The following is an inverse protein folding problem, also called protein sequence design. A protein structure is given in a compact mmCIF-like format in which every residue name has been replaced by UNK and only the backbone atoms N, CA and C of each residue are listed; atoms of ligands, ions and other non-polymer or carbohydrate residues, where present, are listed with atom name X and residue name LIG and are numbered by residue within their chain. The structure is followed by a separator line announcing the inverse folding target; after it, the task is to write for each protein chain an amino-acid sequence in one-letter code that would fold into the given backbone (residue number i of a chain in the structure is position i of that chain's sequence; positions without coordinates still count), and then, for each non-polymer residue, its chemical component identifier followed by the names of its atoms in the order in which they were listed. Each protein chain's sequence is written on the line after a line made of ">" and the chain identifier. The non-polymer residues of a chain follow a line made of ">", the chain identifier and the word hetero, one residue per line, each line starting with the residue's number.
data_IF_407314778679
#
_entry.id   IF_407314778679
#
_cell.length_a   1.000
_cell.length_b   1.000
_cell.length_c   1.000
_cell.angle_alpha   90.00
_cell.angle_beta   90.00
_cell.angle_gamma   90.00
#
_symmetry.space_group_name_H-M   'P 1'
#
loop_
_entity.id
_entity.type
_entity.pdbx_description
1 polymer ?
#
# COMPACT_ATOMS: atom_id res chain seq x y z
N UNK A 1 -28.65 -22.54 -47.47
CA UNK A 1 -27.62 -22.23 -47.57
C UNK A 1 -28.05 -21.82 -45.55
N UNK A 2 -27.53 -22.87 -45.08
CA UNK A 2 -27.35 -22.66 -43.78
C UNK A 2 -26.23 -21.83 -42.96
N UNK A 3 -26.69 -20.53 -42.18
CA UNK A 3 -25.55 -19.45 -41.80
C UNK A 3 -25.74 -20.27 -40.44
N UNK A 4 -24.51 -21.00 -39.84
CA UNK A 4 -23.92 -21.52 -38.77
C UNK A 4 -23.33 -20.13 -38.10
N UNK A 5 -24.48 -20.05 -36.57
CA UNK A 5 -24.34 -19.02 -35.74
C UNK A 5 -22.40 -19.35 -35.04
N UNK A 6 -21.73 -18.68 -35.04
CA UNK A 6 -20.72 -18.71 -34.22
C UNK A 6 -20.77 -18.54 -32.74
N UNK A 7 -20.46 -18.91 -31.95
CA UNK A 7 -20.92 -18.56 -30.60
C UNK A 7 -19.60 -18.01 -29.88
N UNK A 8 -19.98 -16.94 -29.24
CA UNK A 8 -18.68 -16.30 -28.85
C UNK A 8 -18.88 -16.45 -27.31
N UNK A 9 -16.98 -17.42 -27.64
CA UNK A 9 -16.84 -17.42 -26.20
C UNK A 9 -16.33 -16.54 -25.53
N UNK A 10 -17.44 -15.57 -25.09
CA UNK A 10 -17.53 -15.15 -23.73
C UNK A 10 -16.78 -15.63 -22.66
N UNK A 11 -15.53 -16.00 -22.06
CA UNK A 11 -14.84 -16.06 -21.10
C UNK A 11 -14.59 -14.67 -20.74
N UNK A 12 -15.70 -14.63 -19.41
CA UNK A 12 -15.33 -14.05 -18.02
C UNK A 12 -14.35 -14.09 -18.15
N UNK A 13 -13.19 -13.09 -18.02
CA UNK A 13 -11.45 -13.14 -16.99
C UNK A 13 -12.29 -13.25 -15.89
N UNK A 14 -12.09 -13.63 -14.53
CA UNK A 14 -12.40 -13.50 -13.44
C UNK A 14 -11.17 -13.43 -12.64
N UNK A 15 -11.45 -11.30 -11.94
CA UNK A 15 -10.05 -10.84 -11.65
C UNK A 15 -9.58 -12.20 -10.53
N UNK A 16 -8.27 -12.09 -10.18
CA UNK A 16 -7.77 -13.29 -9.45
C UNK A 16 -7.90 -11.99 -7.99
N UNK A 17 -8.40 -12.82 -7.13
CA UNK A 17 -9.18 -11.90 -6.09
C UNK A 17 -8.24 -11.50 -4.89
N UNK A 18 -7.58 -10.19 -4.80
CA UNK A 18 -6.76 -10.35 -4.02
C UNK A 18 -7.51 -9.32 -2.65
N UNK A 19 -6.82 -10.95 -1.52
CA UNK A 19 -7.57 -9.88 -0.13
C UNK A 19 -7.65 -8.72 0.07
N UNK A 20 -8.42 -8.47 1.25
CA UNK A 20 -8.39 -7.02 1.61
C UNK A 20 -7.23 -6.74 2.91
N UNK A 21 -6.74 -5.87 2.52
CA UNK A 21 -5.63 -5.80 3.77
C UNK A 21 -4.32 -4.79 3.70
N UNK A 22 -3.46 -4.97 4.25
CA UNK A 22 -2.14 -3.54 4.33
C UNK A 22 -0.76 -4.36 3.64
N UNK A 23 -0.88 -3.66 2.58
CA UNK A 23 0.21 -3.83 1.69
C UNK A 23 1.82 -2.63 1.45
N UNK A 24 2.81 -3.33 1.04
CA UNK A 24 3.51 -2.96 0.96
C UNK A 24 4.22 -2.81 -0.16
N UNK A 25 4.67 -1.53 -1.02
CA UNK A 25 5.78 -1.59 -1.92
C UNK A 25 6.68 -1.98 -1.39
N UNK A 26 7.62 -3.01 -1.87
CA UNK A 26 8.72 -3.48 -1.01
C UNK A 26 9.76 -2.20 -1.34
N UNK A 27 10.74 -2.08 -0.01
CA UNK A 27 12.05 -1.68 -0.55
C UNK A 27 13.19 -2.26 -1.26
N UNK A 28 13.57 -1.68 -1.96
CA UNK A 28 14.92 -2.39 -3.03
C UNK A 28 15.98 -2.26 -2.56
N UNK A 29 17.05 -2.90 -1.44
CA UNK A 29 18.41 -2.82 -1.33
C UNK A 29 19.19 -3.13 -2.42
N UNK A 30 20.25 -2.39 -1.45
CA UNK A 30 21.56 -2.60 -2.90
C UNK A 30 23.01 -2.51 -2.23
N UNK A 31 24.17 -3.02 -2.64
CA UNK A 31 25.38 -3.00 -2.27
C UNK A 31 25.57 -1.32 -1.98
N UNK A 32 26.25 -0.97 -0.65
CA UNK A 32 26.64 0.36 -0.68
C UNK A 32 27.53 1.16 -1.15
N UNK A 33 28.80 0.33 -2.45
CA UNK A 33 29.70 0.37 -2.83
C UNK A 33 28.92 0.65 -4.62
N UNK A 34 29.11 -0.94 -4.78
CA UNK A 34 28.63 -0.85 -6.52
C UNK A 34 27.07 -0.88 -6.96
N UNK A 35 26.26 -0.47 -5.61
CA UNK A 35 24.72 -0.59 -6.21
C UNK A 35 24.11 -1.20 -6.93
N UNK A 36 24.41 -2.71 -6.73
CA UNK A 36 24.26 -3.45 -7.40
C UNK A 36 22.67 -4.64 -6.74
N UNK A 37 22.07 -4.88 -6.90
CA UNK A 37 20.61 -5.90 -5.91
C UNK A 37 21.45 -6.74 -5.18
N UNK A 38 20.99 -5.93 -3.59
CA UNK A 38 20.99 -6.95 -2.68
C UNK A 38 20.20 -7.83 -2.42
N UNK A 39 19.99 -9.05 -3.01
CA UNK A 39 19.08 -10.06 -2.81
C UNK A 39 18.93 -10.81 -1.58
N UNK A 40 19.82 -10.80 -0.79
CA UNK A 40 19.52 -11.26 0.46
C UNK A 40 19.16 -10.53 1.15
N UNK A 41 19.31 -9.27 1.10
CA UNK A 41 18.42 -8.07 2.13
C UNK A 41 16.99 -8.41 1.50
N UNK A 42 16.62 -7.92 0.25
CA UNK A 42 15.71 -8.29 -0.22
C UNK A 42 14.50 -8.91 0.29
N UNK A 43 15.24 -10.64 -0.17
CA UNK A 43 14.37 -11.58 0.44
C UNK A 43 14.29 -11.35 2.27
N UNK A 44 15.58 -11.39 3.25
CA UNK A 44 15.09 -11.43 4.27
C UNK A 44 13.97 -9.62 4.66
N UNK A 45 13.84 -9.03 3.85
CA UNK A 45 12.85 -7.93 4.15
C UNK A 45 11.66 -8.40 3.60
N UNK A 46 11.31 -8.94 2.31
CA UNK A 46 9.72 -9.40 2.24
C UNK A 46 9.34 -10.56 2.97
N UNK A 47 10.25 -11.77 3.94
CA UNK A 47 9.88 -12.42 4.43
C UNK A 47 9.33 -12.24 6.35
N UNK A 48 10.41 -10.79 6.49
CA UNK A 48 9.63 -10.21 7.83
C UNK A 48 8.35 -9.84 7.88
N UNK A 49 8.32 -8.83 6.53
CA UNK A 49 7.37 -7.97 6.15
C UNK A 49 6.06 -9.19 6.08
N UNK A 50 5.94 -10.91 5.15
CA UNK A 50 4.63 -11.74 5.50
C UNK A 50 4.81 -11.88 6.97
N UNK A 51 5.69 -12.40 7.85
CA UNK A 51 5.82 -12.67 8.74
C UNK A 51 4.69 -11.72 9.82
N UNK A 52 5.16 -10.40 9.84
CA UNK A 52 4.61 -9.52 10.68
C UNK A 52 3.25 -8.82 9.80
N UNK A 53 2.51 -9.82 9.38
CA UNK A 53 0.94 -10.19 9.03
C UNK A 53 0.84 -8.95 7.74
N UNK A 54 1.35 -8.35 6.91
CA UNK A 54 0.95 -7.98 5.73
C UNK A 54 0.63 -8.50 4.73
N UNK A 55 -0.34 -8.31 4.09
CA UNK A 55 -1.23 -9.53 2.63
C UNK A 55 0.29 -10.08 1.95
N UNK A 56 0.24 -11.09 1.65
CA UNK A 56 1.40 -11.41 0.78
C UNK A 56 1.20 -10.82 -0.41
N UNK A 57 2.15 -9.92 -1.15
CA UNK A 57 2.80 -9.11 -2.36
C UNK A 57 1.67 -9.35 -3.44
N UNK A 58 1.08 -8.39 -4.40
CA UNK A 58 0.18 -8.59 -5.34
C UNK A 58 1.40 -9.11 -6.46
N UNK A 59 2.77 -9.36 -6.11
CA UNK A 59 4.19 -9.63 -6.71
C UNK A 59 4.19 -11.44 -6.08
N UNK A 60 3.55 -12.02 -7.02
CA UNK A 60 4.80 -13.42 -7.80
C UNK A 60 3.71 -12.99 -9.14
N UNK A 61 4.94 -12.21 -9.77
CA UNK A 61 4.21 -12.56 -11.18
C UNK A 61 3.84 -12.87 -11.87
N UNK A 62 2.20 -12.33 -11.91
CA UNK A 62 1.45 -13.44 -13.07
C UNK A 62 2.12 -12.79 -14.94
N UNK A 63 1.72 -13.43 -15.77
CA UNK A 63 1.84 -12.83 -16.80
C UNK A 63 1.83 -11.87 -17.23
N UNK A 64 0.12 -10.87 -16.36
CA UNK A 64 0.02 -9.62 -16.59
C UNK A 64 -0.18 -8.75 -15.39
N UNK A 65 0.80 -7.92 -15.09
CA UNK A 65 0.53 -6.83 -13.74
C UNK A 65 -0.64 -6.43 -13.63
N UNK A 66 -0.79 -6.29 -12.41
CA UNK A 66 -2.04 -5.73 -11.56
C UNK A 66 -2.01 -4.03 -11.92
N UNK A 67 -3.18 -3.86 -12.78
CA UNK A 67 -3.06 -2.56 -13.31
C UNK A 67 -4.35 -1.84 -12.30
N UNK A 68 -3.49 -1.22 -10.99
CA UNK A 68 -3.87 0.07 -10.68
C UNK A 68 -3.88 1.28 -11.04
N UNK A 69 -4.72 1.62 -11.86
CA UNK A 69 -4.50 3.41 -12.02
C UNK A 69 -4.49 4.64 -10.36
N UNK A 70 -3.61 4.64 -10.15
CA UNK A 70 -2.87 5.96 -9.45
C UNK A 70 -1.31 6.20 -9.00
N UNK A 71 -0.74 6.44 -9.76
CA UNK A 71 0.84 6.79 -9.68
C UNK A 71 0.85 8.33 -9.98
N UNK A 72 0.24 9.19 -8.96
CA UNK A 72 -0.22 10.89 -9.99
C UNK A 72 1.92 10.77 -10.10
N UNK A 73 2.11 11.70 -11.49
CA UNK A 73 2.68 12.62 -11.61
C UNK A 73 2.20 13.32 -10.47
N UNK A 74 3.31 15.11 -10.68
CA UNK A 74 2.74 16.08 -9.57
C UNK A 74 1.53 17.02 -10.76
N UNK A 75 1.67 16.44 -12.05
CA UNK A 75 0.84 17.32 -13.48
C UNK A 75 -0.52 16.74 -13.68
N UNK A 76 -0.66 15.58 -13.54
CA UNK A 76 -2.19 14.99 -13.79
C UNK A 76 -2.63 14.33 -12.42
N UNK A 77 -3.52 14.54 -12.39
CA UNK A 77 -4.77 14.01 -11.32
C UNK A 77 -5.77 13.57 -12.08
N UNK A 78 -5.94 12.13 -11.75
CA UNK A 78 -7.15 11.64 -12.65
C UNK A 78 -8.13 11.77 -11.86
N UNK A 79 -9.34 12.67 -12.28
CA UNK A 79 -10.99 12.75 -11.17
C UNK A 79 -11.71 11.55 -11.35
N UNK A 80 -12.63 11.26 -10.33
CA UNK A 80 -13.53 10.35 -10.23
C UNK A 80 -14.19 9.84 -11.26
N UNK A 81 -14.28 10.91 -12.14
CA UNK A 81 -15.47 10.24 -13.23
C UNK A 81 -14.56 9.38 -14.46
N UNK A 82 -13.35 9.77 -14.47
CA UNK A 82 -12.59 8.79 -15.48
C UNK A 82 -12.34 7.73 -14.76
N UNK A 83 -11.56 7.99 -13.36
CA UNK A 83 -11.27 6.80 -12.94
C UNK A 83 -12.55 5.28 -12.67
N UNK A 84 -13.96 6.00 -12.79
CA UNK A 84 -15.29 5.17 -12.57
C UNK A 84 -15.46 4.53 -14.45
N UNK A 85 -14.89 5.30 -15.37
CA UNK A 85 -15.16 4.99 -16.79
C UNK A 85 -13.94 3.76 -17.14
N UNK A 86 -12.43 3.65 -16.54
CA UNK A 86 -11.62 3.25 -16.81
C UNK A 86 -11.72 1.61 -15.70
N UNK A 87 -12.62 1.63 -14.45
CA UNK A 87 -12.96 0.52 -13.79
C UNK A 87 -13.76 -0.75 -14.53
N UNK A 88 -14.35 0.54 -15.79
CA UNK A 88 -15.28 -0.74 -16.30
C UNK A 88 -14.63 -1.47 -17.59
N UNK A 89 -13.37 -1.57 -17.81
CA UNK A 89 -12.09 -1.87 -18.31
C UNK A 89 -12.17 -3.23 -17.57
N UNK A 90 -12.10 -4.54 -17.95
CA UNK A 90 -11.88 -6.03 -16.99
C UNK A 90 -10.36 -5.83 -16.71
N UNK A 91 -9.41 -5.51 -17.54
CA UNK A 91 -8.20 -5.68 -17.11
C UNK A 91 -7.56 -4.51 -16.09
N UNK A 92 -8.70 -3.56 -15.65
CA UNK A 92 -8.16 -2.64 -14.58
C UNK A 92 -9.15 -3.08 -13.15
N UNK A 93 -8.02 -3.61 -12.10
CA UNK A 93 -8.92 -4.26 -11.12
C UNK A 93 -8.90 -3.83 -10.00
N UNK A 94 -8.09 -2.08 -10.14
CA UNK A 94 -8.61 -0.91 -8.72
C UNK A 94 -8.01 0.01 -9.15
N UNK A 95 -7.72 1.08 -7.86
CA UNK A 95 -7.00 1.86 -7.99
C UNK A 95 -6.35 2.29 -6.40
N UNK A 96 -5.36 2.84 -6.65
CA UNK A 96 -4.67 3.04 -5.25
C UNK A 96 -4.36 4.90 -5.31
N UNK A 97 -5.12 5.54 -4.32
CA UNK A 97 -5.29 6.89 -3.98
C UNK A 97 -4.32 6.97 -3.38
N UNK A 98 -3.33 7.64 -4.24
CA UNK A 98 -2.43 8.34 -3.17
C UNK A 98 -2.34 9.86 -2.96
N UNK A 99 -3.44 10.50 -3.53
CA UNK A 99 -3.84 12.03 -2.79
C UNK A 99 -4.34 12.26 -1.78
N UNK A 100 -4.91 11.43 -0.87
CA UNK A 100 -5.36 11.69 0.43
C UNK A 100 -6.61 11.60 0.14
N UNK A 101 -7.68 12.06 -0.98
CA UNK A 101 -8.97 12.59 -1.05
C UNK A 101 -9.78 11.43 -0.49
N UNK A 102 -10.38 11.67 0.38
CA UNK A 102 -11.64 10.84 0.77
C UNK A 102 -12.60 10.57 -0.53
N UNK A 103 -13.16 11.87 -0.81
CA UNK A 103 -14.47 12.48 -1.56
C UNK A 103 -14.03 11.51 -2.85
N UNK A 104 -12.97 11.47 -3.36
CA UNK A 104 -12.53 10.99 -4.58
C UNK A 104 -12.95 9.23 -3.74
N UNK A 105 -12.25 8.49 -3.29
CA UNK A 105 -11.86 7.34 -2.92
C UNK A 105 -13.55 6.56 -2.58
N UNK A 106 -14.19 7.72 -2.06
CA UNK A 106 -16.02 7.12 -1.48
C UNK A 106 -16.80 7.23 -2.89
N UNK A 107 -16.61 8.55 -4.13
CA UNK A 107 -16.88 8.00 -5.32
C UNK A 107 -16.82 6.65 -5.79
N UNK A 108 -15.81 6.76 -6.57
CA UNK A 108 -15.12 5.52 -7.08
C UNK A 108 -15.61 4.37 -6.36
N UNK A 109 -15.30 4.00 -5.27
CA UNK A 109 -15.40 2.70 -4.07
C UNK A 109 -16.89 2.40 -4.44
N UNK A 110 -18.28 3.29 -4.05
CA UNK A 110 -19.58 3.24 -4.84
C UNK A 110 -19.87 2.93 -5.59
N UNK A 111 -19.40 3.49 -6.47
CA UNK A 111 -19.52 3.28 -8.20
C UNK A 111 -19.24 2.16 -8.98
N UNK A 112 -17.88 1.75 -8.12
CA UNK A 112 -17.40 0.04 -8.45
C UNK A 112 -18.25 -0.82 -7.70
N UNK A 113 -18.98 -0.83 -6.69
CA UNK A 113 -18.91 -1.72 -5.55
C UNK A 113 -17.87 -2.32 -5.45
N UNK A 114 -16.93 -1.82 -4.87
CA UNK A 114 -15.45 -2.13 -4.17
C UNK A 114 -15.68 -3.05 -3.38
N UNK A 115 -14.07 -4.01 -3.82
CA UNK A 115 -14.61 -4.97 -2.29
C UNK A 115 -14.23 -4.29 -0.90
N UNK A 116 -14.87 -5.16 0.12
CA UNK A 116 -14.46 -4.64 1.38
C UNK A 116 -14.17 -5.95 2.44
N UNK A 117 -13.87 -5.66 3.13
CA UNK A 117 -13.53 -7.05 4.40
C UNK A 117 -15.43 -7.30 4.59
N UNK A 118 -16.37 -6.55 4.80
CA UNK A 118 -17.29 -7.63 4.91
C UNK A 118 -18.38 -7.72 3.79
N UNK A 119 -17.90 -7.55 2.23
CA UNK A 119 -18.61 -7.71 1.18
C UNK A 119 -17.59 -7.93 -0.16
N UNK A 120 -17.47 -9.05 -0.60
CA UNK A 120 -16.80 -9.05 -2.18
C UNK A 120 -17.28 -8.39 -2.84
N UNK A 121 -17.79 -7.41 -3.50
CA UNK A 121 -18.45 -6.47 -4.31
C UNK A 121 -18.23 -6.98 -5.49
N UNK A 122 -18.53 -6.34 -6.29
CA UNK A 122 -17.64 -6.49 -7.76
C UNK A 122 -16.04 -7.04 -7.94
N UNK A 123 -15.14 -7.37 -7.09
CA UNK A 123 -13.80 -7.32 -7.10
C UNK A 123 -13.01 -6.47 -6.89
N UNK A 124 -13.39 -4.99 -7.76
CA UNK A 124 -12.76 -3.48 -7.44
C UNK A 124 -11.89 -3.37 -6.31
N UNK A 125 -10.50 -2.93 -6.52
CA UNK A 125 -10.15 -3.28 -5.16
C UNK A 125 -9.30 -1.06 -4.67
N UNK A 126 -10.03 -0.83 -4.06
CA UNK A 126 -9.73 1.02 -3.97
C UNK A 126 -8.68 0.57 -2.38
N UNK A 127 -7.57 0.80 -3.12
CA UNK A 127 -6.22 1.49 -2.08
C UNK A 127 -6.13 2.79 -1.55
N UNK A 128 -5.85 2.95 -0.22
CA UNK A 128 -5.47 4.24 -0.05
C UNK A 128 -3.99 3.66 0.27
N UNK A 129 -3.22 5.17 0.00
CA UNK A 129 -1.84 5.15 -0.31
C UNK A 129 -0.78 6.03 0.56
N UNK A 130 -1.67 5.87 1.77
CA UNK A 130 -0.58 6.47 3.03
C UNK A 130 -1.18 5.01 4.22
N UNK A 131 -0.60 5.24 5.07
CA UNK A 131 -0.64 4.41 6.14
C UNK A 131 -1.58 5.28 7.57
N UNK A 132 -1.36 6.55 7.77
CA UNK A 132 -2.35 7.27 8.22
C UNK A 132 -3.79 7.57 7.50
N UNK A 133 -3.93 7.27 6.62
CA UNK A 133 -5.27 7.23 6.02
C UNK A 133 -6.01 5.80 5.94
N UNK A 134 -5.46 5.05 6.41
CA UNK A 134 -6.03 3.22 7.15
C UNK A 134 -7.63 3.21 7.38
N UNK A 135 -7.73 3.81 8.53
CA UNK A 135 -9.30 4.16 8.90
C UNK A 135 -10.39 4.97 7.92
N UNK A 136 -9.84 5.76 7.45
CA UNK A 136 -10.52 6.80 6.25
C UNK A 136 -11.06 6.03 5.09
N UNK A 137 -9.76 5.72 4.60
CA UNK A 137 -10.30 3.99 3.43
C UNK A 137 -11.19 3.58 3.80
N UNK A 138 -11.25 2.83 4.97
CA UNK A 138 -11.76 1.76 5.35
C UNK A 138 -13.62 2.53 5.53
N UNK A 139 -13.69 3.53 6.38
CA UNK A 139 -15.00 4.05 6.11
C UNK A 139 -15.62 4.56 5.02
N UNK A 140 -14.49 4.91 3.92
CA UNK A 140 -14.99 5.01 2.74
C UNK A 140 -15.18 3.90 1.78
N UNK A 141 -15.26 2.55 1.87
CA UNK A 141 -15.05 1.69 1.17
C UNK A 141 -14.36 1.10 0.46
N UNK A 142 -13.43 1.53 0.97
CA UNK A 142 -12.39 0.61 0.52
C UNK A 142 -11.49 -0.41 0.86
N UNK A 143 -10.29 -0.83 0.29
CA UNK A 143 -10.09 -2.81 0.28
C UNK A 143 -8.94 -2.64 1.31
N UNK A 144 -8.05 -1.82 1.34
CA UNK A 144 -7.04 -2.22 1.75
C UNK A 144 -6.20 -0.44 1.56
N UNK A 145 -4.68 -0.60 2.23
CA UNK A 145 -3.77 0.39 1.98
C UNK A 145 -2.54 -0.30 0.93
N UNK A 146 -2.17 1.03 0.18
CA UNK A 146 -0.38 0.24 -0.42
C UNK A 146 0.19 1.70 0.35
N UNK A 147 1.14 1.39 1.28
CA UNK A 147 1.52 2.37 1.61
C UNK A 147 3.26 2.27 1.92
N UNK A 148 3.83 3.17 1.82
CA UNK A 148 5.37 2.77 2.05
C UNK A 148 5.69 2.66 3.34
N UNK A 149 5.11 3.64 4.34
CA UNK A 149 5.41 3.11 5.99
C UNK A 149 5.31 2.18 6.69
N UNK A 150 4.20 0.82 5.63
CA UNK A 150 4.33 -0.53 5.81
C UNK A 150 5.75 -1.19 5.75
N UNK A 151 6.81 -0.69 5.03
CA UNK A 151 7.93 -1.56 5.54
C UNK A 151 8.80 -0.96 6.43
N UNK A 152 7.94 -0.08 6.88
CA UNK A 152 8.67 0.12 8.92
C UNK A 152 8.01 -0.44 9.95
N UNK A 153 6.39 -0.71 9.98
CA UNK A 153 5.85 -0.43 10.97
C UNK A 153 4.61 -1.20 10.27
N UNK A 154 4.65 -2.70 9.77
CA UNK A 154 3.67 -3.36 9.49
C UNK A 154 3.08 -4.24 10.25
N UNK A 155 3.13 -4.39 11.74
CA UNK A 155 2.39 -4.64 12.56
C UNK A 155 1.04 -3.96 13.23
N UNK A 156 1.45 -2.85 13.65
CA UNK A 156 0.61 -1.48 13.55
C UNK A 156 -0.21 -1.03 12.65
N UNK A 157 0.35 -1.10 11.35
CA UNK A 157 -0.54 -0.75 10.29
C UNK A 157 -1.49 -1.81 10.08
N UNK A 158 -1.40 -3.36 10.11
CA UNK A 158 -2.17 -4.53 10.29
C UNK A 158 -3.36 -4.40 11.76
N UNK A 159 -2.81 -4.32 12.73
CA UNK A 159 -3.47 -3.79 13.87
C UNK A 159 -4.87 -3.08 13.69
N UNK A 160 -4.44 -1.57 13.46
CA UNK A 160 -5.42 -0.43 13.10
C UNK A 160 -6.33 -1.22 11.85
N UNK A 161 -5.92 -1.93 11.02
CA UNK A 161 -6.73 -2.02 10.04
C UNK A 161 -7.52 -3.63 10.37
N UNK A 162 -7.42 -4.24 11.27
CA UNK A 162 -8.19 -5.61 11.73
C UNK A 162 -9.39 -4.91 12.96
N UNK A 163 -8.85 -3.71 13.55
CA UNK A 163 -9.47 -2.88 14.78
C UNK A 163 -10.56 -2.57 13.90
N UNK A 164 -10.53 -1.73 13.57
CA UNK A 164 -11.69 -1.10 12.56
C UNK A 164 -12.41 -2.44 11.70
N UNK A 165 -11.97 -3.38 10.93
CA UNK A 165 -12.84 -4.48 10.26
C UNK A 165 -13.49 -5.19 11.50
N UNK A 166 -13.00 -5.16 12.85
CA UNK A 166 -13.66 -6.29 13.58
C UNK A 166 -15.13 -5.29 14.36
N UNK A 167 -15.10 -3.91 13.80
CA UNK A 167 -15.69 -2.81 14.44
C UNK A 167 -15.37 -2.06 15.60
N UNK A 168 -14.06 -2.47 15.69
CA UNK A 168 -13.60 -1.61 17.47
C UNK A 168 -13.24 -0.69 16.82
N UNK A 169 -13.78 0.00 16.29
CA UNK A 169 -13.63 1.94 15.62
C UNK A 169 -12.98 2.32 16.45
N UNK A 170 -13.52 2.96 17.52
CA UNK A 170 -12.67 3.83 18.76
C UNK A 170 -11.49 3.20 19.27
N UNK A 171 -10.92 2.03 19.23
CA UNK A 171 -9.32 1.46 19.30
C UNK A 171 -8.49 1.77 18.39
N UNK A 172 -9.50 1.19 16.67
CA UNK A 172 -8.64 1.86 15.83
C UNK A 172 -8.47 3.55 15.42
N UNK A 173 -9.10 4.20 15.72
CA UNK A 173 -8.62 5.49 15.59
C UNK A 173 -8.09 6.10 16.25
N UNK A 174 -7.57 5.58 18.14
CA UNK A 174 -6.87 6.05 18.94
C UNK A 174 -5.18 5.46 18.09
N UNK A 175 -5.20 4.59 17.61
CA UNK A 175 -4.19 3.72 17.38
C UNK A 175 -3.71 4.26 15.85
N UNK A 176 -4.57 4.37 15.23
CA UNK A 176 -4.32 5.48 13.69
C UNK A 176 -3.55 7.00 13.74
N UNK A 177 -4.00 7.44 15.16
CA UNK A 177 -3.47 8.48 15.71
C UNK A 177 -2.16 8.85 15.97
N UNK A 178 -1.81 7.33 16.77
CA UNK A 178 -0.27 7.68 16.59
C UNK A 178 0.62 6.64 15.26
N UNK A 179 -0.02 6.36 14.78
CA UNK A 179 0.43 6.21 13.36
C UNK A 179 0.87 6.86 12.24
N UNK A 180 -0.73 7.92 12.23
CA UNK A 180 -0.32 9.01 11.48
C UNK A 180 0.60 9.86 11.89
N UNK A 181 1.03 10.24 12.84
CA UNK A 181 2.47 10.80 13.38
C UNK A 181 3.46 10.26 13.14
N UNK A 182 3.83 8.77 13.31
CA UNK A 182 5.13 8.36 12.52
C UNK A 182 5.31 8.17 10.65
N UNK A 183 4.12 7.84 10.40
CA UNK A 183 3.77 7.85 8.70
C UNK A 183 4.29 9.40 8.48
N UNK A 184 3.95 10.49 8.85
CA UNK A 184 4.21 11.34 8.61
C UNK A 184 5.60 11.84 8.34
N UNK A 185 6.49 11.50 9.17
CA UNK A 185 7.99 11.91 9.81
C UNK A 185 8.24 10.58 7.98
N UNK A 186 7.83 9.60 7.87
CA UNK A 186 8.26 8.72 6.68
C UNK A 186 8.00 9.28 5.16
N UNK A 187 6.87 9.97 4.95
CA UNK A 187 5.81 10.33 4.21
C UNK A 187 6.65 11.61 3.00
N UNK A 188 7.27 12.45 4.36
CA UNK A 188 8.16 13.76 4.26
C UNK A 188 9.82 13.29 3.83
N UNK A 189 10.28 12.00 4.70
CA UNK A 189 11.54 11.78 4.23
C UNK A 189 11.73 10.76 2.58
N UNK A 190 10.25 10.17 2.59
CA UNK A 190 10.56 9.38 1.44
C UNK A 190 10.98 8.04 1.18
N UNK A 191 11.61 7.69 0.47
CA UNK A 191 12.63 6.46 0.03
C UNK A 191 14.25 6.24 1.01
N UNK A 192 14.74 7.70 0.85
CA UNK A 192 15.94 7.83 1.95
C UNK A 192 15.45 7.38 3.38
N UNK A 193 14.28 8.03 3.74
CA UNK A 193 13.66 7.92 4.98
C UNK A 193 13.13 6.65 5.45
N UNK A 194 12.63 6.12 5.04
CA UNK A 194 12.11 4.80 5.22
C UNK A 194 13.33 3.58 4.95
N UNK A 195 14.15 3.80 4.32
CA UNK A 195 15.80 2.84 4.41
C UNK A 195 16.11 3.53 5.75
N UNK A 196 16.28 4.41 5.64
CA UNK A 196 16.84 5.06 7.68
C UNK A 196 16.69 4.05 8.54
N UNK A 197 14.87 4.54 8.35
CA UNK A 197 14.24 3.93 9.40
C UNK A 197 14.36 1.75 10.03
N UNK A 198 14.15 1.41 8.75
CA UNK A 198 14.71 0.55 8.59
C UNK A 198 15.82 0.00 9.19
N UNK A 199 16.75 0.72 8.97
CA UNK A 199 18.11 0.76 8.88
C UNK A 199 18.53 0.58 11.21
N UNK A 200 17.71 1.91 11.03
CA UNK A 200 17.98 2.19 12.77
C UNK A 200 16.86 1.17 13.59
N UNK A 201 16.05 0.78 13.29
CA UNK A 201 15.05 -0.41 13.69
C UNK A 201 15.41 -1.92 13.81
N UNK A 202 16.02 -2.25 12.43
CA UNK A 202 15.92 -3.89 12.16
C UNK A 202 17.64 -3.84 11.49
N UNK A 203 18.81 -2.78 11.66
CA UNK A 203 19.63 -3.05 11.29
C UNK A 203 20.08 -3.13 10.17
N UNK A 204 19.44 -3.08 9.04
CA UNK A 204 19.63 -3.44 7.45
C UNK A 204 18.43 -1.57 6.83
N UNK A 205 19.00 -1.93 5.86
CA UNK A 205 18.39 -0.53 5.26
C UNK A 205 19.17 0.05 4.32
N UNK A 206 20.43 0.41 4.54
CA UNK A 206 21.23 0.98 3.87
C UNK A 206 20.95 2.35 2.82
N UNK A 207 21.66 2.91 2.09
CA UNK A 207 21.53 4.17 1.35
C UNK A 207 20.63 3.59 -0.44
N UNK A 208 19.83 4.70 -0.09
CA UNK A 208 19.09 4.90 -2.02
C UNK A 208 20.42 4.93 -3.01
N UNK A 209 19.41 4.33 -4.05
CA UNK A 209 20.68 4.49 -4.65
C UNK A 209 20.33 5.76 -5.72
N UNK A 210 21.66 6.20 -6.29
CA UNK A 210 21.84 7.74 -6.64
C UNK A 210 20.84 7.58 -8.11
N UNK A 211 20.31 8.81 -8.33
CA UNK A 211 20.91 10.03 -7.74
C UNK A 211 20.36 10.79 -6.81
N UNK A 212 19.36 9.83 -5.96
CA UNK A 212 18.70 10.26 -4.88
C UNK A 212 19.90 10.54 -3.55
N UNK A 213 19.76 11.46 -2.83
CA UNK A 213 20.76 12.31 -2.18
C UNK A 213 20.88 11.11 -0.28
N UNK A 214 21.44 10.55 -0.26
CA UNK A 214 21.62 10.04 0.82
C UNK A 214 21.40 11.10 2.30
N UNK A 215 20.84 10.96 3.25
CA UNK A 215 20.71 11.99 4.49
C UNK A 215 21.71 12.31 5.36
N UNK A 216 22.39 13.31 5.62
CA UNK A 216 22.78 13.69 6.61
C UNK A 216 22.60 13.17 8.30
N UNK A 217 23.65 13.28 9.46
CA UNK A 217 23.48 12.73 10.58
C UNK A 217 21.70 13.88 10.94
N UNK A 218 21.58 14.84 11.17
CA UNK A 218 21.04 15.64 11.79
C UNK A 218 19.15 15.30 10.89
N UNK A 219 19.24 14.98 10.10
CA UNK A 219 17.99 14.20 9.38
C UNK A 219 17.80 12.94 9.58
N UNK A 220 18.83 11.92 9.70
CA UNK A 220 19.04 10.61 10.67
C UNK A 220 17.97 10.71 12.07
N UNK A 221 18.65 11.27 12.87
CA UNK A 221 18.09 11.88 14.07
C UNK A 221 16.87 11.89 14.24
N UNK A 222 16.57 12.90 13.49
CA UNK A 222 15.31 13.37 13.38
C UNK A 222 13.86 12.01 12.66
N UNK A 223 14.36 11.37 11.67
CA UNK A 223 13.56 10.32 11.50
C UNK A 223 13.50 9.44 12.82
N UNK A 224 14.41 9.20 13.45
CA UNK A 224 14.85 7.81 14.43
C UNK A 224 13.57 8.81 15.44
N UNK A 225 14.02 10.12 16.04
CA UNK A 225 12.55 10.77 16.81
C UNK A 225 11.77 10.60 16.29
N UNK A 226 11.78 11.14 15.37
CA UNK A 226 9.98 10.93 14.59
C UNK A 226 9.03 9.47 14.70
N UNK A 227 9.55 8.91 14.21
CA UNK A 227 8.95 7.56 14.56
C UNK A 227 9.42 6.84 15.85
N UNK A 228 10.06 7.01 16.68
CA UNK A 228 10.14 6.37 18.02
C UNK A 228 8.57 6.04 18.61
N UNK A 229 8.09 7.04 18.89
CA UNK A 229 6.05 6.82 19.37
C UNK A 229 5.51 5.72 18.89
N UNK A 230 5.81 5.74 17.26
CA UNK A 230 5.02 4.12 16.79
C UNK A 230 6.15 3.05 16.46
N UNK A 231 7.00 3.11 16.43
CA UNK A 231 7.87 2.05 16.95
C UNK A 231 7.79 1.11 18.27
N UNK A 232 7.77 1.92 19.83
CA UNK A 232 7.66 1.44 20.88
C UNK A 232 6.26 0.16 20.17
N UNK A 233 4.97 0.89 19.80
CA UNK A 233 4.00 -0.01 19.69
C UNK A 233 4.06 -1.09 19.00
N UNK A 234 4.60 -0.48 17.98
CA UNK A 234 5.66 -1.79 16.75
C UNK A 234 5.98 -3.01 17.45
N UNK A 235 6.84 -2.95 18.64
CA UNK A 235 7.80 -3.94 19.37
C UNK A 235 7.02 -4.50 20.30
N UNK A 236 5.73 -3.81 20.55
CA UNK A 236 5.18 -4.74 21.29
C UNK A 236 3.49 -5.61 21.63
N UNK A 237 3.54 -5.41 19.72
CA UNK A 237 2.98 -6.36 19.05
C UNK A 237 3.39 -7.64 18.83
#
# INVERSE_FOLDING_TARGET
>A
MTVGNGTANGGQTTRRPLPCGIYAPTMTFFDPETEDLDIPTIKKHAERLVRDGLSPDASPAPPHPLQLPEAPSPDIDMDSDLLIRLAAHPNIAGTKFTCGNTGKLTRVALATDAKTPSSPGSGYMAFGGMCDFTVQTLASGGSGIIAGGANVMPKVCVRVWDLYAAGKTAEAVALQRTLARGDWVLTKAAIAGTKQAIQSYFGYGGFPRRPLKRLDKARVAAIEEGVREVMEVERSL
#
